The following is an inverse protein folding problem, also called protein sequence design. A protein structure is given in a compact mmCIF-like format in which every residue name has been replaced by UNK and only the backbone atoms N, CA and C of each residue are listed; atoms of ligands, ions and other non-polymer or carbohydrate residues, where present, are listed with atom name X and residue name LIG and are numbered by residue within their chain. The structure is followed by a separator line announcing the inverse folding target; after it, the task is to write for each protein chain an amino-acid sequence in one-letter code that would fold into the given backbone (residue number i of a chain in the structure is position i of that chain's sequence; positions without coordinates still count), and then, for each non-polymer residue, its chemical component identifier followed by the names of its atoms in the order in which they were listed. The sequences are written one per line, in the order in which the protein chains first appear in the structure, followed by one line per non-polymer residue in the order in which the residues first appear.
data_IF_289711736209
#
_entry.id   IF_289711736209
#
_cell.length_a   1.000
_cell.length_b   1.000
_cell.length_c   1.000
_cell.angle_alpha   90.00
_cell.angle_beta   90.00
_cell.angle_gamma   90.00
#
_symmetry.space_group_name_H-M   'P 1'
#
loop_
_entity.id
_entity.type
_entity.pdbx_description
1 polymer ?
#
# COMPACT_ATOMS: atom_id res chain seq x y z
N UNK A 1 4.63 -11.96 -25.10
CA UNK A 1 3.88 -12.88 -23.96
C UNK A 1 3.13 -11.78 -23.26
N UNK A 2 2.24 -12.58 -23.14
CA UNK A 2 0.71 -11.50 -22.49
C UNK A 2 1.02 -11.34 -20.85
N UNK A 3 1.10 -10.38 -20.64
CA UNK A 3 1.39 -9.83 -18.93
C UNK A 3 -0.30 -10.47 -18.15
N UNK A 4 0.11 -11.00 -16.93
CA UNK A 4 -0.39 -11.25 -15.67
C UNK A 4 -1.33 -10.16 -15.75
N UNK A 5 -2.69 -9.92 -15.90
CA UNK A 5 -3.55 -8.73 -15.50
C UNK A 5 -3.52 -8.39 -13.77
N UNK A 6 -2.88 -8.94 -12.94
CA UNK A 6 -2.81 -8.76 -11.91
C UNK A 6 -1.75 -8.19 -11.41
N UNK A 7 -0.59 -8.24 -12.38
CA UNK A 7 0.58 -6.92 -11.91
C UNK A 7 -0.22 -5.32 -11.95
N UNK A 8 -1.20 -5.40 -12.98
CA UNK A 8 -1.70 -3.92 -12.06
C UNK A 8 -2.10 -3.53 -11.12
N UNK A 9 -2.73 -4.27 -10.26
CA UNK A 9 -3.19 -4.31 -8.74
C UNK A 9 -1.71 -4.13 -7.89
N UNK A 10 -0.49 -5.01 -7.96
CA UNK A 10 0.35 -4.57 -7.51
C UNK A 10 1.27 -3.04 -7.31
N UNK A 11 1.10 -2.45 -8.70
CA UNK A 11 1.38 -1.05 -8.60
C UNK A 11 1.06 -0.47 -7.86
N UNK A 12 -0.20 -0.53 -7.58
CA UNK A 12 -0.91 0.37 -6.96
C UNK A 12 -0.06 0.59 -5.22
N UNK A 13 0.84 0.32 -4.73
CA UNK A 13 1.72 -0.02 -3.75
C UNK A 13 1.88 0.99 -2.72
N UNK A 14 2.35 2.59 -3.77
CA UNK A 14 2.96 3.91 -3.32
C UNK A 14 1.47 4.37 -2.58
N UNK A 15 0.28 3.87 -3.84
CA UNK A 15 -1.05 4.82 -3.08
C UNK A 15 -0.93 4.59 -1.18
N UNK A 16 -0.83 3.09 -0.56
CA UNK A 16 -1.14 3.10 0.33
C UNK A 16 0.05 3.53 1.91
N UNK A 17 1.14 4.30 1.69
CA UNK A 17 2.07 4.84 2.40
C UNK A 17 1.85 6.21 2.17
N UNK A 18 1.10 6.74 1.08
CA UNK A 18 0.61 7.89 0.90
C UNK A 18 -0.92 8.22 1.84
N UNK A 19 -1.81 7.43 2.02
CA UNK A 19 -2.82 7.22 2.20
C UNK A 19 -2.61 7.03 3.84
N UNK A 20 -1.36 6.50 4.32
CA UNK A 20 -1.25 6.05 5.98
C UNK A 20 -0.59 7.62 6.33
N UNK A 21 0.29 8.16 5.50
CA UNK A 21 0.58 9.60 6.18
C UNK A 21 -0.64 10.56 6.44
N UNK A 22 -1.18 10.55 5.08
CA UNK A 22 -2.79 11.09 5.48
C UNK A 22 -3.57 11.05 6.61
N UNK A 23 -3.48 9.95 6.72
CA UNK A 23 -4.12 9.65 7.98
C UNK A 23 -3.33 9.82 9.30
N UNK A 24 -1.94 9.60 9.27
CA UNK A 24 -1.28 10.33 10.19
C UNK A 24 -0.74 11.80 10.65
N UNK A 25 -1.43 12.37 9.63
CA UNK A 25 -1.27 14.10 9.53
C UNK A 25 -2.82 14.36 9.75
N UNK A 26 -3.92 14.09 9.37
CA UNK A 26 -5.32 14.21 9.53
C UNK A 26 -5.55 14.22 10.88
N UNK A 27 -4.58 13.02 11.84
CA UNK A 27 -4.94 12.63 12.92
C UNK A 27 -4.66 13.49 14.50
N UNK A 28 -3.47 13.95 13.83
CA UNK A 28 -2.51 14.99 14.39
C UNK A 28 -3.28 16.51 14.31
N UNK A 29 -3.77 16.66 13.72
CA UNK A 29 -4.32 19.09 13.13
C UNK A 29 -5.80 18.16 13.91
N UNK A 30 -6.84 16.67 13.65
CA UNK A 30 -7.52 16.72 14.46
C UNK A 30 -7.39 16.71 16.13
N UNK A 31 -6.73 16.38 16.62
CA UNK A 31 -5.82 16.03 18.00
C UNK A 31 -5.55 17.38 18.95
N UNK A 32 -4.98 18.63 17.96
CA UNK A 32 -4.36 20.06 17.58
C UNK A 32 -5.84 20.57 18.18
N UNK A 33 -6.89 20.62 16.97
CA UNK A 33 -7.98 21.34 16.83
C UNK A 33 -9.06 21.26 18.32
N UNK A 34 -8.64 19.93 18.78
CA UNK A 34 -9.87 19.52 19.85
C UNK A 34 -9.36 20.32 20.84
N UNK A 35 -7.80 20.20 21.06
CA UNK A 35 -6.93 21.09 22.61
C UNK A 35 -7.13 22.43 22.46
N UNK A 36 -7.16 22.91 21.57
CA UNK A 36 -7.49 24.63 21.64
C UNK A 36 -8.18 25.18 22.34
N UNK A 37 -8.56 25.88 23.54
CA UNK A 37 -9.51 26.83 23.91
C UNK A 37 -9.74 27.91 23.18
N UNK A 38 -9.03 28.60 22.21
CA UNK A 38 -9.36 29.52 20.93
C UNK A 38 -10.00 29.09 20.42
N UNK A 39 -11.18 30.31 19.94
CA UNK A 39 -12.17 30.09 18.83
C UNK A 39 -12.08 28.85 17.90
N UNK A 40 -12.75 27.60 17.96
CA UNK A 40 -12.97 26.03 17.86
C UNK A 40 -12.98 26.64 15.81
N UNK A 41 -11.77 26.18 14.58
CA UNK A 41 -12.51 25.80 13.85
C UNK A 41 -12.79 25.03 13.79
N UNK A 42 -14.32 24.52 14.34
CA UNK A 42 -14.76 22.73 14.01
C UNK A 42 -15.18 22.33 12.59
N UNK A 43 -15.02 23.12 11.99
CA UNK A 43 -14.65 22.83 10.74
C UNK A 43 -13.85 21.73 10.33
N UNK A 44 -12.44 22.41 10.79
CA UNK A 44 -11.00 21.58 10.69
C UNK A 44 -11.17 20.58 11.24
N UNK A 45 -11.43 20.52 12.35
CA UNK A 45 -11.42 19.16 13.11
C UNK A 45 -11.90 18.06 12.39
N UNK A 46 -13.76 18.27 11.90
CA UNK A 46 -14.27 17.78 11.39
C UNK A 46 -13.61 17.10 9.88
N UNK A 47 -13.23 18.02 9.16
CA UNK A 47 -12.51 17.90 7.89
C UNK A 47 -11.29 16.80 8.30
N UNK A 48 -10.34 17.25 9.40
CA UNK A 48 -9.34 16.55 9.41
C UNK A 48 -9.80 14.70 9.79
N UNK A 49 -11.16 15.25 10.63
CA UNK A 49 -11.59 13.47 10.80
C UNK A 49 -11.75 12.76 9.89
N UNK A 50 -12.58 13.10 8.89
CA UNK A 50 -13.14 12.78 7.90
C UNK A 50 -12.02 12.00 7.09
N UNK A 51 -11.26 12.91 6.91
CA UNK A 51 -9.93 12.64 6.39
C UNK A 51 -8.97 11.61 6.28
N UNK A 52 -8.96 11.51 7.95
CA UNK A 52 -8.13 10.87 8.88
C UNK A 52 -8.96 9.08 8.20
N UNK A 53 -10.48 9.57 8.56
CA UNK A 53 -10.79 7.93 8.48
C UNK A 53 -11.07 7.32 7.32
N UNK A 54 -11.19 8.15 6.13
CA UNK A 54 -11.24 7.75 4.86
C UNK A 54 -9.76 7.29 4.29
N UNK A 55 -9.17 8.19 4.85
CA UNK A 55 -7.82 7.65 4.25
C UNK A 55 -6.56 6.79 5.16
N UNK A 56 -7.27 6.19 6.29
CA UNK A 56 -7.46 5.02 7.19
C UNK A 56 -7.77 3.52 6.18
N UNK A 57 -9.36 3.54 5.93
CA UNK A 57 -9.72 2.75 5.30
C UNK A 57 -9.25 2.70 3.93
N UNK A 58 -9.03 3.10 3.49
CA UNK A 58 -8.89 3.58 2.07
C UNK A 58 -7.64 3.02 1.61
N UNK A 59 -6.45 3.21 2.47
CA UNK A 59 -5.07 2.32 2.68
C UNK A 59 -4.99 1.05 2.65
N UNK A 60 -6.04 0.38 3.92
CA UNK A 60 -6.58 -1.01 3.83
C UNK A 60 -6.75 -1.06 2.78
N UNK A 61 -7.78 -1.11 2.66
CA UNK A 61 -8.65 -1.30 1.22
C UNK A 61 -7.89 -1.20 -0.03
N UNK A 62 -7.27 -0.61 -0.20
CA UNK A 62 -5.42 -0.52 -1.43
C UNK A 62 -4.77 -1.97 -0.82
N UNK A 63 -4.29 -1.63 0.32
CA UNK A 63 -3.28 -2.92 0.92
C UNK A 63 -3.69 -4.36 0.91
N UNK A 64 -5.05 -4.32 0.84
CA UNK A 64 -5.61 -5.92 0.51
C UNK A 64 -5.68 -6.24 -1.09
N UNK A 65 -6.06 -5.14 -2.11
CA UNK A 65 -6.06 -5.31 -3.29
C UNK A 65 -4.33 -5.57 -3.89
N UNK A 66 -3.53 -4.82 -2.80
CA UNK A 66 -2.00 -4.91 -3.52
C UNK A 66 -1.75 -6.54 -3.47
N UNK A 67 -1.73 -6.68 -2.00
CA UNK A 67 -1.99 -8.11 -1.45
C UNK A 67 -2.88 -9.43 -1.95
N UNK A 68 -3.93 -9.12 -2.42
CA UNK A 68 -4.82 -10.05 -3.43
C UNK A 68 -4.01 -10.41 -5.33
N UNK A 69 -3.69 -9.14 -5.30
CA UNK A 69 -2.86 -8.87 -6.69
C UNK A 69 -1.50 -9.65 -6.73
N UNK A 70 -0.92 -9.07 -5.33
CA UNK A 70 0.74 -10.19 -5.49
C UNK A 70 0.73 -11.74 -5.74
N UNK A 71 -0.87 -12.42 -4.75
CA UNK A 71 -0.81 -13.44 -4.40
C UNK A 71 -1.05 -14.26 -6.38
N UNK A 72 -1.70 -13.33 -6.84
CA UNK A 72 -2.33 -14.19 -7.84
C UNK A 72 -1.45 -13.74 -9.16
N UNK A 73 -0.19 -13.02 -8.86
CA UNK A 73 0.66 -12.53 -9.97
C UNK A 73 1.56 -13.67 -9.60
N UNK A 74 2.23 -13.93 -8.42
CA UNK A 74 3.11 -15.08 -7.88
C UNK A 74 2.39 -16.13 -8.45
N UNK A 75 1.33 -16.54 -8.09
CA UNK A 75 0.48 -17.94 -8.55
C UNK A 75 0.32 -18.12 -10.37
N UNK A 76 0.04 -17.17 -10.29
CA UNK A 76 0.03 -17.20 -12.60
C UNK A 76 2.14 -17.18 -12.41
N UNK A 77 3.08 -16.60 -12.52
CA UNK A 77 3.98 -16.43 -12.77
C UNK A 77 4.59 -18.38 -12.52
N UNK A 78 4.40 -18.67 -11.15
CA UNK A 78 4.52 -20.24 -11.27
C UNK A 78 4.43 -21.09 -11.70
N UNK A 79 3.59 -20.86 -13.11
CA UNK A 79 3.11 -21.70 -13.58
C UNK A 79 3.92 -21.65 -14.98
N UNK A 80 4.57 -20.37 -14.96
CA UNK A 80 5.39 -20.39 -16.38
C UNK A 80 6.56 -20.95 -16.25
N UNK A 81 7.22 -21.47 -17.33
CA UNK A 81 8.96 -22.22 -17.50
C UNK A 81 9.76 -21.43 -16.90
N UNK A 82 9.71 -19.77 -16.96
CA UNK A 82 10.31 -19.08 -17.11
C UNK A 82 11.02 -18.80 -15.92
N UNK A 83 10.17 -18.67 -15.15
CA UNK A 83 10.66 -18.00 -13.25
C UNK A 83 9.35 -18.41 -12.61
N UNK A 84 10.11 -18.89 -11.28
CA UNK A 84 9.28 -19.36 -10.45
C UNK A 84 9.75 -18.23 -9.19
N UNK A 85 8.94 -17.59 -8.97
CA UNK A 85 8.82 -16.37 -7.86
C UNK A 85 8.36 -17.20 -6.50
N UNK A 86 9.32 -16.75 -5.33
CA UNK A 86 9.30 -17.85 -4.26
C UNK A 86 8.05 -17.76 -3.53
N UNK A 87 7.46 -18.38 -2.50
CA UNK A 87 6.07 -18.25 -1.33
C UNK A 87 6.78 -16.95 -0.84
N UNK A 88 7.58 -16.45 -0.56
CA UNK A 88 8.38 -15.66 0.29
C UNK A 88 7.24 -14.04 -0.09
N UNK A 89 7.39 -13.82 -1.30
CA UNK A 89 6.75 -12.97 -1.92
C UNK A 89 5.54 -12.23 -1.36
N UNK A 90 4.70 -13.05 -0.78
CA UNK A 90 2.81 -12.83 -0.51
C UNK A 90 3.27 -12.14 0.97
N UNK A 91 4.41 -12.74 1.83
CA UNK A 91 4.71 -12.15 3.07
C UNK A 91 5.01 -10.62 3.39
N UNK A 92 5.97 -10.20 1.89
CA UNK A 92 5.89 -8.59 1.46
C UNK A 92 4.51 -7.89 1.48
N UNK A 93 3.90 -8.68 0.83
CA UNK A 93 2.81 -8.00 0.66
C UNK A 93 1.74 -8.07 2.43
N UNK A 94 1.78 -8.57 3.24
CA UNK A 94 1.42 -9.16 4.18
C UNK A 94 1.78 -7.62 5.06
N UNK A 95 3.47 -7.85 5.04
CA UNK A 95 4.41 -6.43 5.75
C UNK A 95 3.61 -5.26 5.31
N UNK A 96 3.46 -4.96 4.02
CA UNK A 96 2.83 -3.80 3.63
C UNK A 96 1.64 -3.43 4.33
N UNK A 97 0.62 -4.49 4.09
CA UNK A 97 -0.66 -3.75 4.37
C UNK A 97 -0.58 -3.74 5.99
N UNK A 98 0.48 -4.63 6.90
CA UNK A 98 0.66 -4.25 8.20
C UNK A 98 0.86 -2.70 8.26
N UNK A 99 1.84 -2.16 7.33
CA UNK A 99 2.35 -0.69 7.13
C UNK A 99 1.25 0.35 7.84
N UNK A 100 -0.28 0.10 6.94
CA UNK A 100 -1.02 1.16 7.48
C UNK A 100 -1.10 1.69 9.15
N UNK A 101 -0.78 0.43 9.88
CA UNK A 101 -0.93 0.31 11.21
C UNK A 101 0.56 0.37 12.22
N UNK A 102 1.72 0.17 11.10
CA UNK A 102 2.79 -0.04 11.69
C UNK A 102 3.34 1.03 10.70
N UNK A 103 3.55 2.04 10.49
CA UNK A 103 4.26 2.98 9.45
C UNK A 103 5.73 2.49 9.15
N UNK A 104 6.76 2.09 10.03
CA UNK A 104 7.88 1.15 9.50
C UNK A 104 7.98 0.14 8.75
N UNK A 105 7.24 -0.28 8.78
CA UNK A 105 7.19 -1.50 7.96
C UNK A 105 7.48 -1.46 6.27
N UNK A 106 6.57 -0.29 6.05
CA UNK A 106 6.94 0.79 4.51
C UNK A 106 8.68 0.73 4.12
N UNK A 107 9.54 0.90 5.66
CA UNK A 107 11.00 0.62 4.88
C UNK A 107 11.43 -0.31 4.35
N UNK A 108 10.77 -2.07 4.54
CA UNK A 108 11.13 -2.69 3.99
C UNK A 108 10.05 -3.02 3.39
N UNK A 109 8.64 -2.80 3.18
CA UNK A 109 7.97 -3.51 1.72
C UNK A 109 7.92 -2.69 0.68
N UNK A 110 8.25 -1.62 0.95
CA UNK A 110 7.93 -0.07 -0.40
C UNK A 110 9.22 -0.84 -1.12
N UNK A 111 10.53 -0.62 -0.91
CA UNK A 111 12.01 -1.46 -1.50
C UNK A 111 11.26 -3.01 -2.01
N UNK A 112 10.70 -3.70 -1.42
CA UNK A 112 10.71 -5.08 -1.83
C UNK A 112 9.91 -5.07 -3.17
N UNK A 113 8.58 -4.41 -2.72
CA UNK A 113 7.53 -4.75 -4.00
C UNK A 113 8.17 -4.06 -5.33
N UNK A 114 8.87 -2.70 -5.41
CA UNK A 114 9.88 -1.73 -5.92
C UNK A 114 10.62 -3.01 -6.25
N UNK A 115 11.51 -3.72 -6.29
CA UNK A 115 11.85 -4.89 -6.85
C UNK A 115 11.78 -6.06 -7.20
N UNK A 116 10.32 -6.68 -6.73
CA UNK A 116 9.84 -7.32 -7.44
C UNK A 116 9.05 -7.09 -8.74
N UNK A 117 8.36 -5.65 -9.16
CA UNK A 117 8.09 -5.08 -10.12
C UNK A 117 9.16 -4.86 -11.40
N UNK A 118 10.32 -4.34 -10.65
CA UNK A 118 11.82 -4.07 -11.53
C UNK A 118 12.18 -5.49 -12.02
N UNK A 119 12.67 -6.46 -11.36
CA UNK A 119 12.74 -8.30 -11.86
C UNK A 119 11.60 -8.40 -12.80
N UNK A 120 10.15 -8.55 -13.04
CA UNK A 120 8.81 -8.72 -13.57
C UNK A 120 9.46 -7.87 -14.95
N UNK A 121 9.74 -6.95 -14.79
CA UNK A 121 9.97 -5.98 -16.07
C UNK A 121 10.92 -6.42 -16.60
N UNK A 122 11.92 -6.28 -16.64
CA UNK A 122 13.77 -7.08 -16.98
C UNK A 122 13.42 -8.01 -17.77
N UNK A 123 12.76 -9.08 -16.98
CA UNK A 123 12.52 -9.90 -17.64
C UNK A 123 11.37 -10.54 -18.54
N UNK A 124 10.84 -9.64 -18.82
CA UNK A 124 9.58 -9.38 -19.96
C UNK A 124 10.62 -8.89 -21.34
N UNK A 125 11.01 -7.82 -20.88
CA UNK A 125 12.23 -7.40 -22.04
C UNK A 125 12.76 -7.68 -23.09
N UNK A 126 13.43 -8.86 -21.94
CA UNK A 126 14.41 -9.56 -22.53
C UNK A 126 13.53 -11.36 -23.39
N UNK A 127 12.21 -11.32 -23.29
CA UNK A 127 11.47 -12.56 -23.98
C UNK A 127 11.07 -12.24 -25.31
#
# INVERSE_FOLDING_TARGET
MSRSSWWFGVVLFPVVPVLSLLSGAASRTFIAASASEADLNVGVGVASFILGVISFWGGILVGVIVLVCLLGDVRALRRAPEWSPSIAWPLVGIVHLAGVVLPAAFALSVPLLSYYLYRQRERISTG
#
